data_IF_763666796068
#
_entry.id   IF_763666796068
#
_cell.length_a   1.000
_cell.length_b   1.000
_cell.length_c   1.000
_cell.angle_alpha   90.00
_cell.angle_beta   90.00
_cell.angle_gamma   90.00
#
_symmetry.space_group_name_H-M   'P 1'
#
loop_
_entity.id
_entity.type
_entity.pdbx_description
1 polymer ?
#
# COMPACT_ATOMS: atom_id res chain seq x y z
N UNK A 1 -21.57 -46.82 -43.82
CA UNK A 1 -21.86 -46.40 -41.92
C UNK A 1 -23.29 -46.94 -41.69
N UNK A 2 -23.56 -47.36 -40.46
CA UNK A 2 -24.24 -48.26 -39.92
C UNK A 2 -25.20 -46.82 -39.41
N UNK A 3 -26.80 -47.63 -38.90
CA UNK A 3 -27.67 -46.42 -38.93
C UNK A 3 -27.09 -45.96 -36.85
N UNK A 4 -26.51 -46.97 -36.49
CA UNK A 4 -26.01 -46.39 -35.14
C UNK A 4 -24.84 -45.54 -34.96
N UNK A 5 -24.27 -45.39 -35.70
CA UNK A 5 -23.01 -44.34 -36.05
C UNK A 5 -23.65 -42.99 -36.81
N UNK A 6 -24.57 -42.85 -37.37
CA UNK A 6 -25.65 -41.62 -37.86
C UNK A 6 -25.85 -41.02 -36.71
N UNK A 7 -26.57 -42.02 -35.85
CA UNK A 7 -27.09 -41.03 -34.71
C UNK A 7 -26.27 -40.87 -33.76
N UNK A 8 -25.32 -41.67 -33.14
CA UNK A 8 -24.17 -40.67 -32.58
C UNK A 8 -23.66 -39.97 -32.96
N UNK A 9 -23.36 -39.84 -34.15
CA UNK A 9 -22.63 -38.23 -34.65
C UNK A 9 -23.95 -37.51 -34.95
N UNK A 10 -24.89 -37.50 -34.93
CA UNK A 10 -25.47 -36.92 -34.83
C UNK A 10 -25.82 -35.88 -33.22
N UNK A 11 -25.86 -37.14 -32.29
CA UNK A 11 -25.74 -36.43 -30.77
C UNK A 11 -24.65 -35.64 -30.46
N UNK A 12 -23.64 -36.45 -30.80
CA UNK A 12 -22.53 -35.76 -30.69
C UNK A 12 -22.07 -34.32 -31.26
N UNK A 13 -23.32 -34.14 -32.43
CA UNK A 13 -22.76 -32.67 -32.93
C UNK A 13 -23.91 -32.14 -32.17
N UNK A 14 -25.08 -31.84 -31.93
CA UNK A 14 -25.88 -31.39 -30.79
C UNK A 14 -24.69 -30.89 -29.39
N UNK A 15 -24.08 -32.05 -28.92
CA UNK A 15 -23.61 -31.74 -27.56
C UNK A 15 -22.78 -30.86 -27.84
N UNK A 16 -21.46 -30.55 -29.34
CA UNK A 16 -20.69 -29.52 -29.73
C UNK A 16 -21.42 -28.71 -29.65
N UNK A 17 -22.71 -28.62 -30.19
CA UNK A 17 -23.60 -27.05 -30.30
C UNK A 17 -24.07 -26.79 -29.13
N UNK A 18 -24.48 -27.26 -27.97
CA UNK A 18 -24.34 -27.00 -26.96
C UNK A 18 -23.22 -26.12 -26.09
N UNK A 19 -22.08 -27.40 -26.09
CA UNK A 19 -20.68 -26.82 -25.66
C UNK A 19 -20.10 -25.34 -26.45
N UNK A 20 -20.42 -24.86 -27.81
CA UNK A 20 -20.24 -23.72 -28.52
C UNK A 20 -20.78 -22.86 -27.89
N UNK A 21 -22.07 -22.97 -27.61
CA UNK A 21 -23.08 -21.72 -27.00
C UNK A 21 -22.26 -21.37 -25.22
N UNK A 22 -21.99 -22.73 -24.75
CA UNK A 22 -21.73 -22.38 -23.42
C UNK A 22 -19.84 -21.75 -23.40
N UNK A 23 -19.27 -22.07 -23.91
CA UNK A 23 -18.61 -21.56 -24.25
C UNK A 23 -18.40 -20.28 -24.77
N UNK A 24 -18.61 -19.66 -25.70
CA UNK A 24 -18.82 -18.58 -26.62
C UNK A 24 -19.50 -17.39 -25.72
N UNK A 25 -20.80 -17.40 -24.44
CA UNK A 25 -21.08 -17.08 -23.43
C UNK A 25 -19.97 -17.08 -22.52
N UNK A 26 -19.40 -17.87 -22.04
CA UNK A 26 -18.36 -17.62 -21.36
C UNK A 26 -17.18 -16.64 -21.29
N UNK A 27 -16.18 -16.53 -23.12
CA UNK A 27 -15.23 -15.98 -23.55
C UNK A 27 -16.02 -14.48 -23.65
N UNK A 28 -17.49 -14.52 -24.00
CA UNK A 28 -17.53 -12.72 -23.98
C UNK A 28 -17.89 -12.47 -23.06
N UNK A 29 -18.33 -12.89 -21.82
CA UNK A 29 -18.29 -12.45 -20.39
C UNK A 29 -16.87 -11.88 -19.94
N UNK A 30 -15.49 -13.02 -20.28
CA UNK A 30 -14.35 -12.46 -19.41
C UNK A 30 -13.44 -11.61 -20.51
N UNK A 31 -13.89 -11.44 -22.41
CA UNK A 31 -13.49 -10.72 -22.99
C UNK A 31 -13.52 -8.68 -22.45
N UNK A 32 -14.81 -9.26 -22.24
CA UNK A 32 -15.46 -7.16 -21.61
C UNK A 32 -15.09 -6.56 -23.22
N UNK A 33 -15.89 -6.63 -24.13
CA UNK A 33 -15.33 -6.39 -25.42
C UNK A 33 -15.12 -4.20 -25.71
N UNK A 34 -16.44 -3.92 -24.85
CA UNK A 34 -15.84 -2.37 -25.10
C UNK A 34 -14.86 -1.46 -24.33
N UNK A 35 -14.09 -2.15 -23.05
CA UNK A 35 -13.17 -2.16 -22.32
C UNK A 35 -12.01 -2.28 -23.13
N UNK A 36 -11.89 -3.23 -24.22
CA UNK A 36 -10.24 -3.55 -24.36
C UNK A 36 -9.70 -3.28 -25.57
N UNK A 37 -8.56 -3.06 -26.36
CA UNK A 37 -8.30 -2.93 -27.39
C UNK A 37 -8.52 -3.70 -28.33
N UNK A 38 -8.91 -2.99 -29.48
CA UNK A 38 -9.48 -3.83 -30.43
C UNK A 38 -8.28 -5.08 -31.15
N UNK A 39 -7.41 -4.71 -31.15
CA UNK A 39 -6.53 -5.42 -31.79
C UNK A 39 -6.42 -6.74 -30.55
N UNK A 40 -6.24 -6.69 -29.68
CA UNK A 40 -6.49 -7.60 -28.84
C UNK A 40 -7.80 -8.20 -28.60
N UNK A 41 -9.18 -8.07 -28.64
CA UNK A 41 -9.97 -8.61 -28.95
C UNK A 41 -10.00 -9.31 -30.09
N UNK A 42 -9.10 -8.78 -31.28
CA UNK A 42 -9.25 -9.97 -33.01
C UNK A 42 -8.59 -10.81 -32.76
N UNK A 43 -7.31 -10.75 -31.71
CA UNK A 43 -6.45 -11.84 -31.96
C UNK A 43 -7.20 -13.09 -30.92
N UNK A 44 -8.02 -12.56 -30.16
CA UNK A 44 -8.70 -13.53 -28.53
C UNK A 44 -9.54 -14.04 -29.75
N UNK A 45 -10.66 -13.30 -30.65
CA UNK A 45 -11.60 -13.84 -31.61
C UNK A 45 -11.28 -14.88 -32.75
N UNK A 46 -9.96 -14.83 -32.75
CA UNK A 46 -8.99 -15.58 -33.91
C UNK A 46 -9.10 -17.06 -33.43
N UNK A 47 -8.00 -16.44 -32.40
CA UNK A 47 -8.25 -18.06 -31.08
C UNK A 47 -9.03 -18.80 -30.93
N UNK A 48 -10.02 -18.47 -30.70
CA UNK A 48 -11.29 -19.12 -29.85
C UNK A 48 -12.15 -19.26 -31.70
N UNK A 49 -12.08 -19.25 -32.53
CA UNK A 49 -12.98 -19.40 -33.58
C UNK A 49 -11.86 -20.88 -34.23
N UNK A 50 -10.65 -20.20 -34.33
CA UNK A 50 -9.50 -21.72 -34.33
C UNK A 50 -9.77 -22.66 -33.71
N UNK A 51 -9.80 -22.67 -32.27
CA UNK A 51 -10.13 -23.88 -31.51
C UNK A 51 -11.23 -24.26 -31.20
N UNK A 52 -12.44 -23.33 -32.08
CA UNK A 52 -13.85 -24.18 -31.99
C UNK A 52 -13.76 -24.80 -32.65
N UNK A 53 -13.76 -24.90 -34.50
CA UNK A 53 -13.58 -25.94 -35.63
C UNK A 53 -12.25 -26.41 -35.14
N UNK A 54 -11.01 -26.40 -34.63
CA UNK A 54 -10.42 -27.92 -34.50
C UNK A 54 -11.36 -28.55 -33.50
N UNK A 55 -11.73 -28.32 -32.27
CA UNK A 55 -12.43 -29.22 -32.03
C UNK A 55 -13.86 -29.84 -32.50
N UNK A 56 -14.70 -28.71 -33.44
CA UNK A 56 -16.01 -29.64 -33.97
C UNK A 56 -14.73 -30.55 -34.82
N UNK A 57 -13.96 -30.03 -35.56
CA UNK A 57 -13.37 -31.26 -36.62
C UNK A 57 -12.51 -32.28 -35.87
N UNK A 58 -12.21 -32.63 -34.75
CA UNK A 58 -11.18 -33.59 -33.79
C UNK A 58 -12.85 -34.23 -33.63
N UNK A 59 -14.18 -33.90 -32.63
CA UNK A 59 -15.11 -34.61 -32.89
C UNK A 59 -15.92 -35.17 -34.04
N UNK A 60 -15.79 -34.19 -35.13
CA UNK A 60 -16.32 -35.06 -36.07
C UNK A 60 -15.70 -35.96 -36.55
N UNK A 61 -14.37 -36.19 -36.42
CA UNK A 61 -13.57 -37.50 -36.68
C UNK A 61 -13.97 -38.85 -36.16
N UNK A 62 -13.26 -38.22 -35.17
CA UNK A 62 -13.92 -39.26 -34.23
C UNK A 62 -14.65 -39.97 -34.31
N UNK A 63 -15.93 -39.60 -34.35
CA UNK A 63 -17.35 -40.08 -34.72
C UNK A 63 -17.85 -40.58 -35.52
N UNK A 64 -17.33 -39.63 -37.03
CA UNK A 64 -18.24 -39.58 -38.39
C UNK A 64 -16.49 -40.05 -39.43
N UNK A 65 -15.44 -39.98 -39.29
CA UNK A 65 -14.26 -40.36 -39.82
C UNK A 65 -13.99 -38.44 -40.91
N UNK A 66 -14.37 -37.61 -40.13
CA UNK A 66 -14.67 -36.45 -40.57
C UNK A 66 -15.46 -36.12 -41.66
N UNK A 67 -16.54 -37.12 -42.03
CA UNK A 67 -17.25 -36.59 -43.29
C UNK A 67 -18.67 -35.93 -43.06
N UNK A 68 -18.28 -34.86 -43.59
CA UNK A 68 -19.10 -33.73 -43.22
C UNK A 68 -20.58 -33.85 -43.88
N UNK A 69 -22.16 -34.43 -44.02
CA UNK A 69 -23.22 -34.06 -44.45
C UNK A 69 -23.85 -32.92 -43.39
N UNK A 70 -24.87 -32.48 -44.56
CA UNK A 70 -25.66 -31.77 -44.27
C UNK A 70 -26.63 -31.55 -42.88
N UNK A 71 -26.97 -32.86 -42.60
CA UNK A 71 -27.47 -33.00 -41.06
C UNK A 71 -26.94 -32.84 -40.35
N UNK A 72 -25.16 -33.20 -40.22
CA UNK A 72 -24.47 -33.22 -39.19
C UNK A 72 -24.30 -31.28 -38.56
N UNK A 73 -24.40 -30.23 -39.73
CA UNK A 73 -24.56 -29.03 -39.70
C UNK A 73 -25.92 -28.92 -39.25
N UNK A 74 -27.24 -29.15 -39.80
CA UNK A 74 -28.30 -28.83 -39.07
C UNK A 74 -28.25 -29.51 -37.26
N UNK A 75 -27.56 -30.57 -36.81
CA UNK A 75 -27.27 -30.90 -35.49
C UNK A 75 -27.21 -30.05 -34.64
N UNK A 76 -25.85 -29.41 -35.14
CA UNK A 76 -24.89 -28.41 -34.70
C UNK A 76 -25.77 -27.36 -33.79
N UNK A 77 -26.48 -27.10 -35.46
CA UNK A 77 -27.31 -25.42 -34.85
C UNK A 77 -28.33 -25.67 -34.02
N UNK A 78 -29.04 -27.06 -34.48
CA UNK A 78 -30.16 -27.24 -33.34
C UNK A 78 -29.49 -27.46 -31.88
N UNK A 79 -28.35 -28.22 -31.49
CA UNK A 79 -27.32 -28.17 -30.50
C UNK A 79 -27.43 -26.49 -30.05
N UNK A 80 -27.03 -25.51 -30.65
CA UNK A 80 -26.70 -24.34 -29.97
C UNK A 80 -28.22 -23.68 -30.33
N UNK A 81 -29.22 -23.82 -30.64
CA UNK A 81 -30.19 -23.47 -30.54
C UNK A 81 -31.13 -23.54 -29.25
N UNK A 82 -30.73 -24.60 -28.99
CA UNK A 82 -31.39 -25.71 -27.51
C UNK A 82 -30.48 -24.74 -26.24
N UNK A 83 -29.31 -24.59 -26.53
CA UNK A 83 -28.73 -23.80 -25.42
C UNK A 83 -29.13 -22.57 -25.60
N UNK A 84 -29.26 -21.94 -26.55
CA UNK A 84 -29.45 -20.02 -26.47
C UNK A 84 -30.99 -19.78 -25.78
N UNK A 85 -32.11 -21.03 -26.33
CA UNK A 85 -33.31 -21.08 -25.74
C UNK A 85 -33.32 -21.42 -24.31
N UNK A 86 -33.01 -22.52 -23.95
CA UNK A 86 -33.47 -22.90 -23.08
C UNK A 86 -32.34 -22.74 -21.78
N UNK A 87 -31.11 -22.88 -22.09
CA UNK A 87 -29.95 -23.07 -21.21
C UNK A 87 -29.17 -21.64 -20.69
N UNK A 88 -29.12 -21.17 -21.94
CA UNK A 88 -28.22 -19.69 -21.69
C UNK A 88 -28.49 -18.91 -20.61
N UNK A 89 -29.83 -18.32 -19.84
CA UNK A 89 -30.26 -17.78 -18.83
C UNK A 89 -29.83 -18.79 -17.40
N UNK A 90 -29.82 -19.91 -17.27
CA UNK A 90 -29.32 -21.00 -16.02
C UNK A 90 -28.10 -20.67 -15.88
N UNK A 91 -26.85 -20.58 -17.32
CA UNK A 91 -25.72 -20.64 -17.38
C UNK A 91 -25.00 -19.38 -17.35
N UNK A 92 -25.84 -18.42 -17.48
CA UNK A 92 -25.35 -16.98 -17.14
C UNK A 92 -25.97 -17.04 -15.60
N UNK A 93 -26.80 -17.28 -14.89
CA UNK A 93 -26.76 -17.04 -13.09
C UNK A 93 -26.25 -18.17 -12.86
N UNK A 94 -25.74 -19.29 -12.95
CA UNK A 94 -24.59 -19.76 -12.50
C UNK A 94 -23.27 -19.60 -12.19
N UNK A 95 -22.81 -19.04 -13.80
CA UNK A 95 -21.69 -18.29 -13.72
C UNK A 95 -21.00 -16.91 -13.02
N UNK A 96 -22.34 -16.15 -12.95
CA UNK A 96 -22.34 -14.79 -12.51
C UNK A 96 -22.42 -15.42 -10.49
N UNK A 97 -22.89 -16.16 -10.39
CA UNK A 97 -22.61 -16.89 -9.09
C UNK A 97 -21.27 -17.23 -8.98
N UNK A 98 -20.88 -18.18 -9.32
CA UNK A 98 -19.35 -19.04 -9.10
C UNK A 98 -18.53 -17.56 -8.94
N UNK A 99 -18.69 -16.64 -10.00
CA UNK A 99 -17.86 -15.28 -10.11
C UNK A 99 -17.77 -14.71 -8.97
N UNK A 100 -18.91 -14.58 -8.71
CA UNK A 100 -19.05 -13.41 -7.31
C UNK A 100 -19.14 -14.55 -5.98
N UNK A 101 -18.78 -15.55 -5.84
CA UNK A 101 -18.49 -16.43 -4.85
C UNK A 101 -17.16 -16.34 -4.73
N UNK A 102 -16.53 -16.59 -6.07
CA UNK A 102 -14.70 -16.67 -6.66
C UNK A 102 -14.39 -15.34 -5.45
N UNK A 103 -15.13 -13.85 -6.17
CA UNK A 103 -14.58 -12.28 -5.97
C UNK A 103 -14.66 -12.52 -4.02
N UNK A 104 -15.80 -12.68 -3.32
CA UNK A 104 -16.08 -12.89 -2.18
C UNK A 104 -14.95 -13.68 -1.40
N UNK A 105 -14.52 -14.85 -2.01
CA UNK A 105 -13.95 -15.29 -1.02
C UNK A 105 -12.31 -15.06 -0.94
N UNK A 106 -12.04 -14.72 -2.41
CA UNK A 106 -10.67 -13.91 -2.24
C UNK A 106 -10.33 -12.67 -1.63
N UNK A 107 -11.86 -11.47 -1.33
CA UNK A 107 -11.67 -10.74 -0.70
C UNK A 107 -11.58 -11.16 1.09
N UNK A 108 -12.22 -12.13 1.39
CA UNK A 108 -12.24 -12.88 2.50
C UNK A 108 -10.81 -13.04 2.87
N UNK A 109 -10.11 -13.62 1.75
CA UNK A 109 -8.34 -14.08 2.69
C UNK A 109 -7.53 -12.96 2.18
N UNK A 110 -8.13 -11.66 1.64
CA UNK A 110 -7.56 -10.85 1.41
C UNK A 110 -7.40 -9.99 2.84
N UNK A 111 -8.99 -9.91 3.00
CA UNK A 111 -9.50 -9.04 4.82
C UNK A 111 -8.55 -10.03 5.94
N UNK A 112 -8.49 -11.26 5.75
CA UNK A 112 -7.72 -11.97 6.60
C UNK A 112 -6.41 -11.89 6.95
N UNK A 113 -5.67 -11.72 5.55
CA UNK A 113 -4.45 -11.73 5.71
C UNK A 113 -3.74 -9.87 6.46
N UNK A 114 -4.60 -9.45 5.89
CA UNK A 114 -4.34 -7.94 6.31
C UNK A 114 -4.99 -7.25 7.40
N UNK A 115 -5.99 -8.27 8.41
CA UNK A 115 -6.06 -7.75 9.63
C UNK A 115 -5.35 -9.28 10.89
N UNK A 116 -4.75 -10.07 9.89
CA UNK A 116 -3.99 -11.13 10.90
C UNK A 116 -2.42 -10.83 11.10
N UNK A 117 -2.07 -9.91 9.67
CA UNK A 117 -0.66 -9.50 9.12
C UNK A 117 -0.11 -8.10 9.66
N UNK A 118 -1.23 -7.34 9.19
CA UNK A 118 -0.85 -6.06 8.40
C UNK A 118 -0.93 -5.03 10.08
N UNK A 119 -2.33 -5.35 10.93
CA UNK A 119 -2.84 -4.92 12.02
C UNK A 119 -1.79 -4.70 12.78
N UNK A 120 -1.38 -6.30 13.19
CA UNK A 120 -0.81 -6.45 14.23
C UNK A 120 0.98 -6.34 14.34
N UNK A 121 1.28 -6.23 13.08
CA UNK A 121 2.61 -5.52 12.74
C UNK A 121 2.93 -3.57 12.72
N UNK A 122 1.88 -3.42 12.27
CA UNK A 122 1.74 -1.87 12.64
C UNK A 122 1.32 -1.75 14.27
N UNK A 123 0.91 -2.51 14.99
CA UNK A 123 0.49 -2.26 16.34
C UNK A 123 1.69 -2.68 17.27
N UNK A 124 2.90 -3.58 16.85
CA UNK A 124 4.78 -3.61 17.43
C UNK A 124 5.00 -2.84 17.03
N UNK A 125 5.25 -2.36 15.72
CA UNK A 125 6.05 -0.61 15.54
C UNK A 125 5.71 0.34 16.15
N UNK A 126 4.21 0.61 16.39
CA UNK A 126 3.51 1.61 17.49
C UNK A 126 4.31 1.60 18.65
N UNK A 127 4.24 0.55 19.54
CA UNK A 127 4.68 -0.11 20.87
C UNK A 127 6.32 0.06 20.48
N UNK A 128 7.18 -0.19 19.62
CA UNK A 128 8.42 -0.08 19.84
C UNK A 128 8.71 1.60 19.95
N UNK A 129 8.09 2.12 18.81
CA UNK A 129 8.22 3.94 19.08
C UNK A 129 7.49 4.41 20.35
N UNK A 130 6.95 4.13 20.94
CA UNK A 130 6.04 4.13 22.61
C UNK A 130 7.12 3.98 23.01
N UNK A 131 7.99 3.27 23.37
CA UNK A 131 8.73 2.44 24.06
C UNK A 131 9.94 3.42 23.85
N UNK A 132 10.70 3.84 22.85
CA UNK A 132 11.79 4.92 22.38
C UNK A 132 11.45 6.24 23.40
N UNK A 133 10.25 6.66 22.81
CA UNK A 133 9.81 7.90 23.29
C UNK A 133 9.44 8.07 24.64
N UNK A 134 9.07 6.91 25.41
CA UNK A 134 9.08 6.36 26.64
C UNK A 134 10.81 7.09 27.49
N UNK A 135 11.16 6.22 27.16
CA UNK A 135 12.49 6.31 27.40
C UNK A 135 13.62 7.01 27.42
N UNK A 136 13.63 8.09 25.86
CA UNK A 136 13.95 9.47 25.38
C UNK A 136 13.31 10.60 26.85
N UNK A 137 12.14 10.83 26.96
CA UNK A 137 11.31 11.53 28.12
C UNK A 137 12.22 11.18 29.10
N UNK A 138 12.17 9.78 29.71
CA UNK A 138 12.60 9.49 31.12
C UNK A 138 14.31 10.24 31.47
N UNK A 139 15.24 9.60 30.37
CA UNK A 139 16.12 10.51 30.42
C UNK A 139 16.51 11.72 30.35
N UNK A 140 15.54 12.60 29.48
CA UNK A 140 15.53 14.24 29.68
C UNK A 140 14.93 14.24 31.01
N UNK A 141 14.37 13.86 31.97
CA UNK A 141 13.75 13.77 32.90
C UNK A 141 14.88 13.91 34.11
N UNK A 142 15.74 12.96 33.96
CA UNK A 142 16.94 12.73 35.07
C UNK A 142 17.92 13.94 34.56
N UNK A 143 18.05 14.13 33.51
CA UNK A 143 18.72 15.27 33.36
C UNK A 143 18.45 16.28 33.36
N UNK A 144 17.62 16.60 33.62
CA UNK A 144 16.97 17.89 33.97
C UNK A 144 17.03 17.91 35.64
N UNK A 145 16.58 16.81 36.25
CA UNK A 145 16.63 16.81 37.79
C UNK A 145 18.23 16.96 37.95
N UNK A 146 19.10 16.29 37.23
CA UNK A 146 20.65 16.64 37.53
C UNK A 146 21.19 17.91 37.38
N UNK A 147 20.51 18.18 36.51
CA UNK A 147 21.19 20.03 35.98
C UNK A 147 20.22 21.10 37.10
N UNK A 148 19.35 20.69 37.65
CA UNK A 148 18.46 21.16 39.20
C UNK A 148 19.23 21.45 40.07
N UNK A 149 19.84 20.02 40.20
CA UNK A 149 20.47 19.86 41.91
C UNK A 149 22.05 20.56 41.62
N UNK A 150 22.52 20.15 40.43
CA UNK A 150 23.90 21.11 40.17
C UNK A 150 23.65 22.52 40.65
N UNK A 151 22.74 22.89 39.57
CA UNK A 151 22.64 24.54 39.66
C UNK A 151 22.18 24.70 41.21
N UNK A 152 21.26 23.77 42.27
CA UNK A 152 21.41 24.45 43.56
C UNK A 152 22.59 24.61 44.20
N UNK A 153 22.91 23.39 44.21
CA UNK A 153 24.74 23.46 44.78
C UNK A 153 25.63 24.01 44.33
N UNK A 154 25.59 24.59 43.60
CA UNK A 154 26.54 26.01 42.87
C UNK A 154 25.98 27.14 43.29
N UNK A 155 24.89 27.34 43.63
CA UNK A 155 24.59 28.68 43.72
C UNK A 155 24.22 29.26 45.63
N UNK A 156 23.95 27.60 45.72
CA UNK A 156 25.03 27.50 47.37
C UNK A 156 26.53 27.90 47.93
N UNK A 157 27.34 27.15 46.93
CA UNK A 157 28.25 27.25 47.18
C UNK A 157 28.67 28.94 46.75
N UNK A 158 28.38 29.74 45.77
CA UNK A 158 28.91 30.99 45.40
C UNK A 158 27.76 32.04 46.18
N UNK A 159 26.85 31.52 46.80
CA UNK A 159 26.08 32.51 47.52
C UNK A 159 27.12 33.25 49.19
N UNK A 160 28.06 32.85 49.39
CA UNK A 160 29.16 32.70 50.43
C UNK A 160 29.87 33.71 49.85
N UNK A 161 30.36 33.32 49.06
CA UNK A 161 31.50 34.19 48.17
C UNK A 161 30.72 35.59 47.55
N UNK A 162 29.54 35.99 47.17
CA UNK A 162 28.67 36.98 47.08
C UNK A 162 28.63 38.03 48.67
N UNK A 163 28.26 36.88 49.55
CA UNK A 163 28.73 37.65 50.83
C UNK A 163 29.87 38.44 51.59
N UNK A 164 30.83 37.66 51.41
CA UNK A 164 32.59 38.01 51.55
C UNK A 164 32.80 39.04 50.34
N UNK A 165 32.13 39.24 49.20
CA UNK A 165 32.32 40.16 48.37
C UNK A 165 32.04 41.61 48.92
N UNK A 166 30.59 41.80 49.70
CA UNK A 166 29.80 42.62 49.97
C UNK A 166 30.40 42.99 51.01
N UNK A 167 30.98 42.03 52.01
CA UNK A 167 31.51 42.05 53.15
C UNK A 167 32.62 42.94 53.10
N UNK A 168 33.45 42.64 51.70
CA UNK A 168 34.92 43.30 51.42
C UNK A 168 34.59 44.58 50.92
N UNK A 169 33.66 44.82 50.07
CA UNK A 169 33.05 46.46 49.76
C UNK A 169 32.63 47.61 50.13
N UNK A 170 32.29 46.53 51.79
CA UNK A 170 31.93 47.28 52.60
C UNK A 170 33.55 48.26 53.88
N UNK A 171 34.37 47.16 53.91
CA UNK A 171 35.47 47.46 54.81
C UNK A 171 36.33 48.55 53.77
N UNK A 172 36.38 48.77 52.46
CA UNK A 172 37.38 49.28 51.25
C UNK A 172 37.20 51.02 51.85
N UNK A 173 38.12 51.60 52.09
CA UNK A 173 38.27 52.67 51.93
C UNK A 173 37.97 53.54 50.73
N UNK A 174 37.08 54.78 50.69
CA UNK A 174 36.48 55.38 49.86
C UNK A 174 37.65 56.10 48.24
N UNK A 175 39.18 55.62 48.44
CA UNK A 175 39.80 55.50 47.27
C UNK A 175 40.07 54.50 46.81
N UNK A 176 39.72 53.10 47.52
CA UNK A 176 39.86 52.03 46.73
C UNK A 176 38.48 51.67 45.52
N UNK A 177 37.29 52.79 46.65
CA UNK A 177 36.03 52.32 45.44
C UNK A 177 35.96 52.96 44.11
N UNK A 178 36.42 54.23 44.12
CA UNK A 178 36.78 54.96 42.63
C UNK A 178 37.46 54.07 42.22
N UNK A 179 39.07 53.35 42.15
CA UNK A 179 39.77 52.33 41.46
C UNK A 179 38.82 51.58 40.94
N UNK A 180 38.33 50.85 41.53
CA UNK A 180 37.42 49.71 41.04
C UNK A 180 36.36 50.07 40.19
N UNK A 181 35.89 51.45 40.58
CA UNK A 181 34.60 52.10 39.60
C UNK A 181 34.89 52.04 38.29
N UNK A 182 36.45 53.14 38.25
CA UNK A 182 37.27 53.42 36.80
C UNK A 182 37.55 52.19 36.32
N UNK A 183 37.95 50.91 36.56
CA UNK A 183 38.40 49.64 36.13
C UNK A 183 37.04 48.86 35.92
N UNK A 184 35.76 48.91 36.56
CA UNK A 184 34.58 48.62 36.01
C UNK A 184 34.21 49.29 34.75
N UNK A 185 34.16 50.40 34.61
CA UNK A 185 34.09 51.42 33.37
C UNK A 185 34.48 50.96 32.32
N UNK A 186 36.04 50.58 32.73
CA UNK A 186 36.41 50.23 31.46
C UNK A 186 36.52 48.32 31.13
N UNK A 187 36.25 47.83 31.60
CA UNK A 187 35.81 46.71 31.53
C UNK A 187 34.43 46.82 30.95
N UNK A 188 33.68 47.56 31.15
CA UNK A 188 32.30 47.50 30.65
C UNK A 188 32.38 47.88 29.33
N UNK A 189 33.43 48.79 29.13
CA UNK A 189 33.37 49.27 27.45
C UNK A 189 33.87 48.30 26.92
N UNK A 190 34.98 47.35 27.23
CA UNK A 190 35.63 46.18 26.69
C UNK A 190 34.16 44.98 26.13
N UNK A 191 33.44 44.98 27.24
CA UNK A 191 31.95 43.82 27.07
C UNK A 191 31.62 44.34 26.03
N UNK A 192 31.10 45.36 26.17
CA UNK A 192 30.40 46.87 25.16
C UNK A 192 30.60 46.14 23.57
N UNK A 193 32.09 46.30 23.34
CA UNK A 193 32.55 45.78 22.16
C UNK A 193 32.80 44.41 22.19
N UNK A 194 33.03 43.50 22.35
CA UNK A 194 33.05 41.94 22.56
C UNK A 194 31.32 41.86 22.49
N UNK A 195 30.05 42.33 23.34
CA UNK A 195 29.08 42.12 22.81
C UNK A 195 28.74 42.34 21.42
N UNK A 196 28.98 43.90 21.06
CA UNK A 196 28.90 44.15 19.76
C UNK A 196 29.12 43.32 18.91
N UNK A 197 30.97 43.06 18.45
CA UNK A 197 31.28 42.19 17.70
C UNK A 197 30.19 40.66 17.36
N UNK A 198 29.74 40.21 18.61
CA UNK A 198 29.29 38.80 18.65
C UNK A 198 27.76 38.95 17.98
N UNK A 199 27.34 39.94 18.40
CA UNK A 199 26.02 40.32 17.19
C UNK A 199 26.20 40.01 16.10
N UNK A 200 27.35 41.48 15.57
CA UNK A 200 27.30 41.53 14.76
C UNK A 200 27.70 40.13 13.41
N UNK A 201 28.62 38.96 14.18
CA UNK A 201 28.32 37.94 13.72
C UNK A 201 27.99 37.11 13.58
N UNK A 202 27.00 37.02 14.50
CA UNK A 202 25.41 36.13 14.70
C UNK A 202 24.52 36.62 13.13
N UNK A 203 24.57 38.03 13.20
CA UNK A 203 23.71 38.63 12.16
C UNK A 203 24.26 38.28 10.72
N UNK A 204 25.61 38.22 10.45
CA UNK A 204 26.17 37.66 9.33
C UNK A 204 25.96 36.68 8.99
N UNK A 205 25.88 35.41 10.30
CA UNK A 205 26.17 33.96 9.88
C UNK A 205 24.58 33.69 9.53
N UNK A 206 23.54 34.90 9.72
CA UNK A 206 22.19 34.41 9.51
C UNK A 206 21.65 34.62 8.05
N UNK A 207 22.46 36.34 6.64
CA UNK A 207 22.51 36.56 6.15
C UNK A 207 22.77 36.06 4.82
N UNK A 208 23.30 34.29 5.22
CA UNK A 208 23.62 33.34 4.21
C UNK A 208 22.88 32.26 4.56
#
# INVERSE_FOLDING_TARGET
MTLSVQFMTMLAMIGMGLFFGISLETYQYFLKRPVRKRLIVFFHDLLFWIFQALLLFYVLFLVNQGEVRIYIILALFLGFAIYQALLKKVYLRLLKLVISISIRFYQLIVKLLINLVYKPIKSLIFLLISIVVFLYKGLMALARAAVRVLSFILKIMFLPFKWLFSLIWLLLPKRGKNSVEKFSGEMAGYFHKIKKYWINWITNRKKQ
#
